data_IF_293474600508
#
_entry.id   IF_293474600508
#
_cell.length_a   1.000
_cell.length_b   1.000
_cell.length_c   1.000
_cell.angle_alpha   90.00
_cell.angle_beta   90.00
_cell.angle_gamma   90.00
#
_symmetry.space_group_name_H-M   'P 1'
#
loop_
_entity.id
_entity.type
_entity.pdbx_description
1 polymer ?
#
# COMPACT_ATOMS: atom_id res chain seq x y z
N UNK A 1 7.86 -8.98 -2.21
CA UNK A 1 7.23 -7.94 -1.12
C UNK A 1 5.61 -8.14 -1.53
N UNK A 2 4.78 -8.21 -0.97
CA UNK A 2 3.18 -8.47 -0.95
C UNK A 2 2.74 -7.87 -2.39
N UNK A 3 2.76 -6.75 -2.51
CA UNK A 3 2.50 -6.67 -3.41
C UNK A 3 3.71 -6.41 -5.17
N UNK A 4 4.68 -7.13 -5.34
CA UNK A 4 5.64 -7.44 -6.39
C UNK A 4 4.83 -7.83 -7.37
N UNK A 5 4.40 -7.55 -8.80
CA UNK A 5 3.91 -7.79 -9.42
C UNK A 5 2.56 -7.24 -9.84
N UNK A 6 2.16 -6.48 -9.08
CA UNK A 6 0.73 -5.26 -9.30
C UNK A 6 1.01 -3.78 -9.14
N UNK A 7 2.50 -3.47 -8.78
CA UNK A 7 3.25 -2.57 -8.17
C UNK A 7 4.71 -2.73 -9.09
N UNK A 8 5.25 -1.94 -9.07
CA UNK A 8 6.77 -1.50 -10.10
C UNK A 8 6.96 -1.05 -8.30
N UNK A 9 8.65 -1.41 -8.30
CA UNK A 9 9.49 -1.04 -7.78
C UNK A 9 9.75 0.60 -7.75
N UNK A 10 9.56 1.18 -8.95
CA UNK A 10 9.65 2.39 -8.88
C UNK A 10 8.55 3.25 -8.53
N UNK A 11 7.30 2.96 -8.25
CA UNK A 11 6.22 3.32 -7.85
C UNK A 11 6.17 3.07 -6.35
N UNK A 12 6.48 2.27 -5.94
CA UNK A 12 6.69 1.84 -4.54
C UNK A 12 7.59 2.90 -3.82
N UNK A 13 8.73 2.89 -4.47
CA UNK A 13 9.44 3.85 -3.96
C UNK A 13 8.96 5.12 -3.48
N UNK A 14 8.37 5.57 -4.68
CA UNK A 14 7.86 7.05 -5.01
C UNK A 14 6.61 7.31 -3.71
N UNK A 15 6.02 6.40 -3.78
CA UNK A 15 4.68 6.17 -2.22
C UNK A 15 5.91 6.40 -1.03
N UNK A 16 6.59 5.47 -0.73
CA UNK A 16 7.27 5.83 0.73
C UNK A 16 8.16 6.53 0.72
N UNK A 17 8.67 7.53 -0.46
CA UNK A 17 9.38 8.87 -0.35
C UNK A 17 8.04 10.02 0.06
N UNK A 18 6.61 10.03 -0.64
CA UNK A 18 6.10 10.68 -0.28
C UNK A 18 5.80 10.41 1.14
N UNK A 19 6.28 9.87 2.47
CA UNK A 19 5.41 9.74 3.47
C UNK A 19 6.48 9.38 4.55
N UNK A 20 7.89 9.97 4.16
CA UNK A 20 8.85 9.43 4.69
C UNK A 20 9.00 10.59 6.22
N UNK A 21 8.62 11.62 6.14
CA UNK A 21 8.74 12.78 7.12
C UNK A 21 7.39 12.10 8.59
N UNK A 22 7.90 12.46 9.45
CA UNK A 22 6.95 12.05 10.66
C UNK A 22 5.35 12.81 10.26
N UNK A 23 4.44 12.12 10.40
CA UNK A 23 3.06 12.63 10.53
C UNK A 23 2.80 13.29 9.15
N UNK A 24 3.41 12.94 7.87
CA UNK A 24 3.38 13.16 6.71
C UNK A 24 2.64 12.03 5.54
N UNK A 25 2.13 10.93 5.94
CA UNK A 25 1.67 10.18 5.96
C UNK A 25 -0.20 10.90 5.33
N UNK A 26 -0.27 10.36 3.36
CA UNK A 26 -1.56 11.04 3.08
C UNK A 26 -2.03 9.90 1.95
N UNK A 27 -2.83 9.35 2.25
CA UNK A 27 -3.45 8.04 1.56
C UNK A 27 -3.78 8.41 0.18
N UNK A 28 -4.35 9.29 -0.32
CA UNK A 28 -4.87 9.83 -1.49
C UNK A 28 -3.47 10.35 -2.37
N UNK A 29 -1.81 10.51 -1.88
CA UNK A 29 -1.09 11.26 -2.13
C UNK A 29 -0.30 9.82 -2.27
N UNK A 30 -0.26 8.88 -1.58
CA UNK A 30 0.21 7.76 -1.29
C UNK A 30 -0.26 7.21 -2.51
N UNK A 31 -1.22 6.79 -2.70
CA UNK A 31 -2.13 5.59 -3.68
C UNK A 31 -1.89 6.35 -5.16
N UNK A 32 -1.88 7.68 -5.24
CA UNK A 32 -1.67 7.96 -6.50
C UNK A 32 0.04 8.00 -7.14
N UNK A 33 0.87 8.07 -6.09
CA UNK A 33 2.27 7.72 -6.17
C UNK A 33 2.68 6.38 -6.34
N UNK A 34 1.87 5.68 -5.90
CA UNK A 34 2.36 3.98 -6.11
C UNK A 34 1.23 3.48 -6.87
N UNK A 35 0.72 4.45 -7.84
CA UNK A 35 -0.12 4.04 -9.23
C UNK A 35 -1.42 3.13 -8.86
N UNK A 36 -1.59 2.81 -8.04
CA UNK A 36 -2.83 2.13 -7.79
C UNK A 36 -4.28 3.35 -8.23
N UNK A 37 -4.41 4.29 -8.42
CA UNK A 37 -5.40 4.89 -9.00
C UNK A 37 -5.40 4.63 -10.21
N UNK A 38 -4.86 4.30 -10.97
CA UNK A 38 -4.60 3.87 -12.26
C UNK A 38 -5.10 2.58 -12.87
N UNK A 39 -5.28 1.37 -11.68
CA UNK A 39 -4.90 -0.20 -11.51
C UNK A 39 -6.58 -0.24 -11.49
N UNK A 40 -6.98 -1.45 -12.65
CA UNK A 40 -8.11 -1.80 -12.73
C UNK A 40 -9.20 -2.84 -11.45
N UNK A 41 -10.47 -2.71 -11.06
CA UNK A 41 -10.79 -3.26 -10.14
C UNK A 41 -10.62 -4.53 -10.01
N UNK A 42 -9.89 -5.15 -10.20
CA UNK A 42 -10.04 -6.45 -10.34
C UNK A 42 -8.06 -6.77 -9.30
N UNK A 43 -7.43 -6.01 -10.09
CA UNK A 43 -5.95 -5.72 -9.36
C UNK A 43 -5.86 -4.95 -8.08
N UNK A 44 -6.98 -3.56 -8.01
CA UNK A 44 -7.43 -3.04 -6.64
C UNK A 44 -8.32 -4.26 -5.52
N UNK A 45 -8.97 -5.26 -5.90
CA UNK A 45 -9.23 -6.45 -5.07
C UNK A 45 -7.82 -6.94 -4.53
N UNK A 46 -7.14 -7.68 -5.27
CA UNK A 46 -5.81 -8.45 -4.99
C UNK A 46 -4.98 -7.86 -3.94
N UNK A 47 -4.99 -6.24 -4.16
CA UNK A 47 -4.33 -5.64 -3.36
C UNK A 47 -4.59 -5.18 -1.98
N UNK A 48 -6.31 -5.12 -2.14
CA UNK A 48 -7.41 -5.03 -0.63
C UNK A 48 -6.69 -6.40 -0.20
N UNK A 49 -7.17 -7.71 -0.80
CA UNK A 49 -7.17 -9.23 -0.27
C UNK A 49 -5.11 -9.46 0.23
N UNK A 50 -4.65 -8.50 -0.08
CA UNK A 50 -3.33 -8.49 0.63
C UNK A 50 -3.14 -7.65 1.65
N UNK A 51 -3.97 -6.72 1.79
CA UNK A 51 -3.64 -5.84 3.05
C UNK A 51 -5.26 -6.11 4.09
N UNK A 52 -5.96 -6.58 3.81
CA UNK A 52 -6.75 -7.28 4.78
C UNK A 52 -6.24 -8.96 4.98
N UNK A 53 -4.78 -9.18 5.95
CA UNK A 53 -4.55 -10.39 6.50
C UNK A 53 -5.39 -11.26 6.88
N UNK A 54 -6.62 -10.89 7.21
CA UNK A 54 -7.32 -12.17 8.09
C UNK A 54 -8.47 -12.41 7.31
N UNK A 55 -8.62 -11.59 6.02
CA UNK A 55 -10.02 -11.75 5.12
C UNK A 55 -11.22 -11.70 5.43
N UNK A 56 -11.24 -11.24 6.64
CA UNK A 56 -12.42 -10.16 7.21
C UNK A 56 -13.32 -9.48 6.18
N UNK A 57 -12.48 -9.10 5.30
CA UNK A 57 -13.33 -7.82 4.31
C UNK A 57 -13.47 -6.59 4.72
N UNK A 58 -12.28 -6.17 5.82
CA UNK A 58 -11.74 -5.13 6.07
C UNK A 58 -10.30 -4.94 6.57
N UNK A 59 -9.86 -3.74 6.63
CA UNK A 59 -9.12 -3.51 7.36
C UNK A 59 -8.60 -3.05 8.63
N UNK A 60 -8.62 -3.59 9.62
CA UNK A 60 -8.48 -2.90 11.28
C UNK A 60 -7.23 -2.25 11.47
N UNK A 61 -7.30 -1.68 12.41
CA UNK A 61 -6.26 -0.47 13.02
C UNK A 61 -4.77 -1.48 13.20
N UNK A 62 -4.38 -2.41 13.70
CA UNK A 62 -3.69 -3.37 13.61
C UNK A 62 -3.24 -3.51 12.17
N UNK A 63 -3.84 -4.25 11.55
CA UNK A 63 -3.22 -4.42 10.27
C UNK A 63 -2.95 -2.70 9.57
N UNK A 64 -3.52 -1.85 10.03
CA UNK A 64 -3.23 -0.46 9.01
C UNK A 64 -2.10 -0.16 9.24
N UNK A 65 -1.63 -0.22 11.33
CA UNK A 65 -0.30 -0.02 11.77
C UNK A 65 0.64 -1.03 10.90
N UNK A 66 0.33 -1.75 10.25
CA UNK A 66 1.28 -2.56 9.03
C UNK A 66 1.07 -2.37 7.50
N UNK A 67 0.47 -1.48 6.82
CA UNK A 67 0.10 -1.08 6.08
C UNK A 67 1.45 -0.69 4.94
N UNK A 68 2.02 -0.17 5.25
CA UNK A 68 3.54 -0.15 4.76
C UNK A 68 4.35 -0.75 4.81
N UNK A 69 4.33 -1.44 5.44
CA UNK A 69 5.21 -3.20 5.25
C UNK A 69 4.81 -3.97 4.18
N UNK A 70 3.75 -3.70 3.89
CA UNK A 70 2.94 -4.73 2.60
C UNK A 70 4.03 -4.00 1.04
N UNK A 71 4.14 -2.92 1.23
CA UNK A 71 4.96 -2.09 0.20
C UNK A 71 6.21 -2.49 0.08
N UNK A 72 7.07 -2.33 1.70
CA UNK A 72 8.03 -2.55 1.56
C UNK A 72 8.27 -3.44 3.19
N UNK A 73 9.30 -4.01 3.26
CA UNK A 73 9.35 -4.58 4.96
C UNK A 73 10.06 -3.70 5.49
N UNK A 74 10.75 -3.20 5.26
CA UNK A 74 11.62 -1.79 5.60
C UNK A 74 10.88 -0.28 6.35
N UNK A 75 9.76 -0.22 5.46
CA UNK A 75 8.29 0.85 4.81
C UNK A 75 8.31 1.01 7.26
N UNK A 76 7.84 2.38 7.57
CA UNK A 76 7.54 2.42 8.85
C UNK A 76 6.59 3.29 8.94
#
# INVERSE_FOLDING_TARGET
MALSGILTEAEIAAGLQSCQAADSFDYRTFFVKVGLNSKFKDKLTEVFGILDQDKSGFIEEDQLKLFLQNFSASAR
#
